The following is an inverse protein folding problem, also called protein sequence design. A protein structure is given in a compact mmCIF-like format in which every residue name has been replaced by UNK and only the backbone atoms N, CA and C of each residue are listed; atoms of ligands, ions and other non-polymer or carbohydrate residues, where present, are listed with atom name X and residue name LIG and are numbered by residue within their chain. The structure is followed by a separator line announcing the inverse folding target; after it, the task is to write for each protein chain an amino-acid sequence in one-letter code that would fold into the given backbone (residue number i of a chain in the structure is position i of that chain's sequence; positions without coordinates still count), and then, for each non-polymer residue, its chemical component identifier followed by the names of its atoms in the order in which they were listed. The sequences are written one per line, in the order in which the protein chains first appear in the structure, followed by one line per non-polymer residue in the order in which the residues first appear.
data_IF_632388421878
#
_entry.id   IF_632388421878
#
_cell.length_a   1.000
_cell.length_b   1.000
_cell.length_c   1.000
_cell.angle_alpha   90.00
_cell.angle_beta   90.00
_cell.angle_gamma   90.00
#
_symmetry.space_group_name_H-M   'P 1'
#
loop_
_entity.id
_entity.type
_entity.pdbx_description
1 polymer ?
#
# COMPACT_ATOMS: atom_id res chain seq x y z
N UNK A 1 -16.18 10.82 13.45
CA UNK A 1 -16.73 9.60 12.58
C UNK A 1 -15.39 9.20 11.90
N UNK A 2 -14.70 8.35 12.58
CA UNK A 2 -13.00 7.76 11.88
C UNK A 2 -12.96 6.81 11.46
N UNK A 3 -13.65 5.94 11.07
CA UNK A 3 -14.11 4.53 10.96
C UNK A 3 -14.03 4.24 9.64
N UNK A 4 -14.51 4.86 8.70
CA UNK A 4 -15.30 4.94 7.24
C UNK A 4 -13.72 4.94 6.31
N UNK A 5 -12.69 6.01 6.67
CA UNK A 5 -11.49 5.57 5.91
C UNK A 5 -11.03 4.51 5.89
N UNK A 6 -10.75 3.63 6.83
CA UNK A 6 -9.97 2.72 6.94
C UNK A 6 -10.84 1.46 5.71
N UNK A 7 -11.46 1.31 5.97
CA UNK A 7 -12.86 0.15 5.49
C UNK A 7 -12.87 0.54 3.57
N UNK A 8 -12.45 1.97 3.28
CA UNK A 8 -12.51 2.20 2.16
C UNK A 8 -11.54 1.51 1.44
N UNK A 9 -10.25 1.82 1.69
CA UNK A 9 -8.58 1.42 1.74
C UNK A 9 -8.92 -0.08 1.26
N UNK A 10 -9.31 -0.89 2.30
CA UNK A 10 -9.24 -2.26 2.53
C UNK A 10 -10.38 -2.65 1.15
N UNK A 11 -11.06 -2.26 0.76
CA UNK A 11 -12.18 -2.91 -0.58
C UNK A 11 -11.92 -2.59 -2.03
N UNK A 12 -10.78 -1.19 -1.63
CA UNK A 12 -10.18 -0.97 -3.04
C UNK A 12 -8.86 -1.97 -3.42
N UNK A 13 -8.19 -2.39 -2.13
CA UNK A 13 -7.42 -3.71 -2.13
C UNK A 13 -7.96 -5.07 -2.47
N UNK A 14 -8.91 -5.45 -2.54
CA UNK A 14 -9.31 -6.68 -2.50
C UNK A 14 -10.01 -6.79 -4.12
N UNK A 15 -10.85 -5.47 -4.48
CA UNK A 15 -10.41 -5.34 -6.11
C UNK A 15 -9.70 -5.05 -6.96
N UNK A 16 -8.30 -4.88 -6.24
CA UNK A 16 -7.02 -4.47 -7.17
C UNK A 16 -6.44 -5.96 -7.47
N UNK A 17 -6.80 -7.16 -6.41
CA UNK A 17 -6.55 -8.56 -6.98
C UNK A 17 -6.90 -8.71 -7.97
N UNK A 18 -8.14 -8.81 -7.95
CA UNK A 18 -8.75 -9.31 -9.34
C UNK A 18 -8.52 -8.57 -10.37
N UNK A 19 -7.64 -7.58 -10.73
CA UNK A 19 -7.14 -6.53 -11.93
C UNK A 19 -5.77 -6.53 -12.73
N UNK A 20 -4.97 -7.79 -11.91
CA UNK A 20 -3.59 -7.86 -12.22
C UNK A 20 -3.54 -8.32 -13.43
N UNK A 21 -3.80 -7.78 -14.36
CA UNK A 21 -3.29 -7.62 -16.08
C UNK A 21 -1.92 -6.95 -16.66
N UNK A 22 -1.00 -6.87 -15.89
CA UNK A 22 0.31 -6.38 -16.56
C UNK A 22 1.62 -6.35 -15.07
N UNK A 23 2.00 -7.65 -16.38
CA UNK A 23 3.35 -8.06 -16.01
C UNK A 23 4.76 -7.03 -15.48
N UNK A 24 4.66 -6.57 -14.09
CA UNK A 24 5.93 -5.73 -13.96
C UNK A 24 6.90 -7.15 -13.29
N UNK A 25 8.31 -7.18 -13.28
CA UNK A 25 8.86 -8.00 -12.57
C UNK A 25 9.04 -7.79 -11.16
N UNK A 26 8.92 -9.13 -10.34
CA UNK A 26 8.85 -8.41 -8.96
C UNK A 26 9.96 -8.11 -8.51
N UNK A 27 11.25 -8.39 -9.21
CA UNK A 27 12.48 -7.39 -8.75
C UNK A 27 12.46 -5.68 -8.79
N UNK A 28 11.32 -5.17 -10.04
CA UNK A 28 11.22 -3.83 -10.29
C UNK A 28 10.31 -3.22 -9.02
N UNK A 29 9.40 -4.19 -8.53
CA UNK A 29 8.15 -4.00 -7.88
C UNK A 29 8.98 -3.88 -6.32
N UNK A 30 10.05 -4.91 -5.81
CA UNK A 30 10.81 -4.72 -4.53
C UNK A 30 11.51 -3.12 -4.49
N UNK A 31 12.47 -2.78 -5.90
CA UNK A 31 12.96 -1.65 -5.56
C UNK A 31 12.13 -0.24 -5.59
N UNK A 32 11.15 -0.30 -6.02
CA UNK A 32 9.82 0.35 -6.09
C UNK A 32 9.52 0.84 -4.66
N UNK A 33 9.02 -0.53 -3.99
CA UNK A 33 8.69 -0.17 -2.62
C UNK A 33 9.65 0.17 -1.75
N UNK A 34 10.71 0.13 -2.08
CA UNK A 34 11.89 0.78 -0.84
C UNK A 34 12.43 1.95 -1.36
N UNK A 35 12.76 2.61 -2.40
CA UNK A 35 12.52 3.32 -2.96
C UNK A 35 11.34 4.70 -2.06
N UNK A 36 9.94 3.82 -2.60
CA UNK A 36 8.87 4.97 -1.82
C UNK A 36 8.49 4.75 -0.40
N UNK A 37 9.03 3.97 0.59
CA UNK A 37 8.72 3.64 1.88
C UNK A 37 10.12 4.79 2.08
N UNK A 38 11.18 4.88 1.35
CA UNK A 38 12.25 5.65 2.34
C UNK A 38 12.15 7.12 1.66
N UNK A 39 10.97 7.72 0.62
CA UNK A 39 10.48 8.94 0.32
C UNK A 39 9.41 8.83 1.03
N UNK A 40 8.47 7.90 1.71
CA UNK A 40 7.38 8.43 2.78
C UNK A 40 8.16 8.66 3.92
N UNK A 41 9.09 8.15 4.38
CA UNK A 41 10.19 8.40 6.04
C UNK A 41 10.60 9.79 5.79
N UNK A 42 10.63 10.57 4.16
CA UNK A 42 11.16 11.86 4.18
C UNK A 42 9.94 13.17 4.17
N UNK A 43 8.96 12.55 3.68
CA UNK A 43 7.87 13.32 3.79
C UNK A 43 6.79 13.18 4.46
N UNK A 44 6.36 12.32 5.08
CA UNK A 44 5.38 12.32 5.53
C UNK A 44 5.68 12.59 7.78
N UNK A 45 4.80 12.68 8.09
CA UNK A 45 5.27 13.41 9.79
C UNK A 45 4.82 11.40 10.28
N UNK A 46 5.19 11.64 11.64
CA UNK A 46 5.08 10.64 12.30
C UNK A 46 3.45 9.96 12.72
N UNK A 47 2.80 10.68 12.11
CA UNK A 47 1.37 9.97 12.55
C UNK A 47 0.30 9.56 11.31
N UNK A 48 1.32 10.09 10.32
CA UNK A 48 0.56 9.76 8.88
C UNK A 48 1.64 8.22 8.71
N UNK A 49 3.00 8.45 9.23
CA UNK A 49 4.08 7.22 8.96
C UNK A 49 3.50 5.92 9.62
N UNK A 50 2.80 6.17 10.74
CA UNK A 50 1.91 5.09 11.56
C UNK A 50 0.54 4.41 10.85
N UNK A 51 -0.16 5.42 10.84
CA UNK A 51 -1.11 5.20 9.72
C UNK A 51 -0.86 4.37 8.40
N UNK A 52 0.17 4.56 7.39
CA UNK A 52 0.30 4.00 6.35
C UNK A 52 1.17 2.46 7.19
N UNK A 53 1.85 2.66 8.35
CA UNK A 53 2.11 1.29 8.90
C UNK A 53 1.22 0.27 8.86
N UNK A 54 0.15 0.92 9.72
CA UNK A 54 -0.97 0.39 9.92
C UNK A 54 -1.55 -0.67 8.82
N UNK A 55 -2.02 0.71 8.01
CA UNK A 55 -2.02 -0.40 6.65
C UNK A 55 -1.34 -0.98 5.92
N UNK A 56 -0.39 -1.09 5.99
CA UNK A 56 0.56 -2.22 5.23
C UNK A 56 0.61 -3.31 6.08
N UNK A 57 0.82 -3.37 7.57
CA UNK A 57 0.31 -4.51 8.17
C UNK A 57 -1.03 -5.12 8.01
N UNK A 58 -2.00 -4.63 7.53
CA UNK A 58 -3.32 -4.98 7.42
C UNK A 58 -3.32 -5.91 5.77
N UNK A 59 -2.71 -4.74 5.16
CA UNK A 59 -2.55 -5.49 3.68
C UNK A 59 -2.10 -6.76 3.83
N UNK A 60 -0.81 -7.43 4.50
CA UNK A 60 -0.10 -7.97 4.84
C UNK A 60 -0.89 -9.37 5.86
N UNK A 61 -1.71 -9.25 6.51
CA UNK A 61 -2.33 -10.16 7.08
C UNK A 61 -3.55 -10.65 5.85
N UNK A 62 -4.03 -9.76 5.14
CA UNK A 62 -5.36 -10.27 4.04
C UNK A 62 -4.43 -11.33 3.36
N UNK A 63 -3.00 -10.82 2.79
CA UNK A 63 -2.12 -11.90 1.62
C UNK A 63 -1.94 -12.83 2.19
N UNK A 64 -1.49 -13.29 3.09
CA UNK A 64 -1.52 -14.09 4.57
C UNK A 64 -2.84 -15.04 4.49
N UNK A 65 -3.71 -14.32 4.86
CA UNK A 65 -4.91 -15.25 4.75
C UNK A 65 -5.11 -15.32 3.43
N UNK A 66 -5.28 -15.27 2.15
CA UNK A 66 -5.17 -15.85 0.86
C UNK A 66 -4.28 -16.48 0.63
N UNK A 67 -3.12 -16.72 0.89
CA UNK A 67 -2.57 -18.05 0.90
C UNK A 67 -2.52 -18.92 1.88
N UNK A 68 -2.98 -19.05 3.25
CA UNK A 68 -3.64 -19.93 3.79
C UNK A 68 -5.08 -20.80 3.35
N UNK A 69 -5.73 -19.77 2.79
CA UNK A 69 -6.50 -20.40 2.53
C UNK A 69 -6.89 -20.75 0.87
N UNK A 70 -5.66 -20.78 0.35
CA UNK A 70 -4.95 -21.36 -0.94
C UNK A 70 -5.78 -20.88 -2.00
N UNK A 71 -6.70 -19.20 -1.79
CA UNK A 71 -6.99 -18.82 -3.08
C UNK A 71 -5.94 -18.52 -4.08
N UNK A 72 -4.71 -18.05 -3.91
CA UNK A 72 -3.43 -17.79 -4.37
C UNK A 72 -2.11 -18.65 -3.95
N UNK A 73 -1.30 -18.34 -5.01
CA UNK A 73 0.00 -19.29 -4.67
C UNK A 73 0.48 -18.22 -3.89
N UNK A 74 1.78 -18.89 -3.35
CA UNK A 74 2.55 -17.51 -2.73
C UNK A 74 3.17 -16.47 -2.80
N UNK A 75 3.63 -17.40 -4.44
CA UNK A 75 4.09 -15.98 -5.45
C UNK A 75 2.97 -15.03 -5.73
N UNK A 76 1.54 -15.51 -6.41
CA UNK A 76 1.37 -14.68 -6.35
C UNK A 76 -0.14 -13.46 -5.68
N UNK A 77 0.12 -14.20 -3.91
CA UNK A 77 -0.05 -13.54 -3.12
C UNK A 77 0.98 -12.21 -2.36
N UNK A 78 2.39 -13.34 -2.65
CA UNK A 78 3.29 -11.75 -2.26
C UNK A 78 3.59 -10.76 -3.29
N UNK A 79 3.20 -10.92 -4.91
CA UNK A 79 3.29 -9.89 -5.85
C UNK A 79 1.88 -9.11 -5.84
N UNK A 80 0.70 -9.22 -5.55
CA UNK A 80 -0.59 -8.56 -5.38
C UNK A 80 -0.14 -7.61 -4.29
N UNK A 81 0.45 -8.00 -2.54
CA UNK A 81 0.71 -7.73 -1.57
C UNK A 81 1.49 -6.25 -2.22
N UNK A 82 2.73 -6.55 -2.75
CA UNK A 82 4.33 -5.64 -2.92
C UNK A 82 2.86 -4.50 -4.14
N UNK A 83 2.43 -4.78 -5.02
CA UNK A 83 1.57 -3.69 -5.71
C UNK A 83 0.81 -3.01 -4.85
N UNK A 84 -0.15 -3.43 -3.89
CA UNK A 84 -1.21 -3.21 -3.27
C UNK A 84 0.03 -2.16 -2.22
N UNK A 85 0.79 -2.48 -1.58
CA UNK A 85 1.85 -1.49 -0.55
C UNK A 85 2.62 -0.91 -1.69
N UNK A 86 2.83 -0.84 -2.63
CA UNK A 86 3.24 0.56 -3.59
C UNK A 86 2.36 1.82 -3.80
N UNK A 87 0.63 1.10 -4.00
CA UNK A 87 -0.17 2.30 -4.58
C UNK A 87 -0.50 2.53 -3.53
N UNK A 88 -0.56 2.30 -2.04
CA UNK A 88 -0.61 2.66 -0.54
C UNK A 88 -0.10 3.49 -0.38
N UNK A 89 1.62 3.49 -0.69
CA UNK A 89 2.27 4.74 0.06
C UNK A 89 1.86 5.42 -0.99
N UNK A 90 1.63 5.34 -2.68
CA UNK A 90 1.89 6.70 -3.53
C UNK A 90 0.37 7.62 -2.90
N UNK A 91 -0.55 6.53 -2.20
CA UNK A 91 -2.03 7.51 -2.55
C UNK A 91 -1.60 8.45 -1.05
N UNK A 92 -0.95 8.15 0.23
CA UNK A 92 -0.49 8.26 1.04
C UNK A 92 0.13 9.94 0.99
N UNK A 93 1.54 9.80 0.24
CA UNK A 93 2.09 10.42 -0.42
C UNK A 93 1.67 11.76 -1.23
N UNK A 94 0.37 11.15 -2.16
CA UNK A 94 -0.08 12.07 -2.94
C UNK A 94 -1.05 12.75 -2.05
N UNK A 95 -1.93 12.27 -0.99
CA UNK A 95 -2.93 13.15 -0.10
C UNK A 95 -2.31 14.30 0.43
N UNK A 96 -1.27 13.57 1.49
CA UNK A 96 0.04 14.77 1.87
C UNK A 96 0.25 15.96 1.60
N UNK A 97 0.90 16.30 -0.38
CA UNK A 97 0.82 16.62 -1.04
C UNK A 97 -0.28 17.62 -1.68
N UNK A 98 -1.36 16.71 -1.61
CA UNK A 98 -2.70 18.21 -2.10
C UNK A 98 -3.14 18.35 -0.57
N UNK A 99 -2.39 18.26 0.67
CA UNK A 99 -3.13 18.96 1.86
C UNK A 99 -1.89 19.46 2.76
N UNK A 100 -0.99 19.51 2.12
CA UNK A 100 0.43 20.40 2.64
C UNK A 100 0.59 21.52 1.68
N UNK A 101 0.33 22.78 2.85
CA UNK A 101 -0.35 24.29 2.80
C UNK A 101 0.90 24.16 1.39
N UNK A 102 0.77 24.62 0.44
CA UNK A 102 1.16 25.47 -0.48
C UNK A 102 2.14 26.82 -0.07
N UNK A 103 2.50 27.05 0.57
CA UNK A 103 3.29 27.99 1.13
C UNK A 103 4.00 27.96 2.73
N UNK A 104 4.67 27.16 3.12
CA UNK A 104 5.64 27.90 4.32
C UNK A 104 7.06 27.17 4.51
N UNK A 105 7.58 27.53 3.61
CA UNK A 105 9.33 27.63 3.35
C UNK A 105 9.86 28.30 2.54
#
# INVERSE_FOLDING_TARGET
MEFVVGGLVVLAAIWFFAAIGRERSDHALHRELGSLLNQAKLRLDQDDMSRLRAALIELEVIADAQIATRQLSVKAARRALMKASVQTIQSYMEIDRMFAPTGSR
#
